data_IF_555338922572
#
_entry.id   IF_555338922572
#
_cell.length_a   1.000
_cell.length_b   1.000
_cell.length_c   1.000
_cell.angle_alpha   90.00
_cell.angle_beta   90.00
_cell.angle_gamma   90.00
#
_symmetry.space_group_name_H-M   'P 1'
#
loop_
_entity.id
_entity.type
_entity.pdbx_description
1 polymer ?
#
# COMPACT_ATOMS: atom_id res chain seq x y z
N UNK A 1 6.41 25.37 35.58
CA UNK A 1 5.88 24.57 36.71
C UNK A 1 4.34 24.18 36.17
N UNK A 2 4.17 23.20 35.42
CA UNK A 2 3.04 23.44 34.43
C UNK A 2 2.81 22.25 34.46
N UNK A 3 1.37 21.75 34.88
CA UNK A 3 0.54 20.43 34.95
C UNK A 3 0.54 19.23 35.45
N UNK A 4 0.75 18.39 36.38
CA UNK A 4 0.66 17.28 36.23
C UNK A 4 -0.75 16.35 35.73
N UNK A 5 -0.73 15.38 34.49
CA UNK A 5 -1.94 15.01 34.18
C UNK A 5 -2.07 14.13 35.29
N UNK A 6 -3.19 14.72 35.90
CA UNK A 6 -3.71 13.53 36.65
C UNK A 6 -4.32 12.35 35.78
N UNK A 7 -3.61 10.81 36.48
CA UNK A 7 -3.82 9.70 35.66
C UNK A 7 -5.33 9.37 36.12
N UNK A 8 -6.32 8.95 35.63
CA UNK A 8 -7.95 8.90 35.38
C UNK A 8 -7.16 7.44 36.22
N UNK A 9 -8.12 7.28 37.27
CA UNK A 9 -8.44 5.84 38.13
C UNK A 9 -8.78 4.92 37.53
N UNK A 10 -8.45 3.99 37.76
CA UNK A 10 -9.38 2.38 36.89
C UNK A 10 -10.92 2.25 37.41
N UNK A 11 -11.19 2.80 38.49
CA UNK A 11 -12.56 3.12 39.09
C UNK A 11 -13.01 4.00 38.31
N UNK A 12 -12.70 5.56 37.91
CA UNK A 12 -13.46 6.28 37.66
C UNK A 12 -14.00 6.22 36.09
N UNK A 13 -13.72 5.24 35.18
CA UNK A 13 -14.11 4.17 34.00
C UNK A 13 -15.44 3.53 34.16
N UNK A 14 -16.04 3.15 34.84
CA UNK A 14 -16.68 2.48 35.96
C UNK A 14 -18.18 2.98 35.46
N UNK A 15 -18.48 3.88 35.15
CA UNK A 15 -19.79 4.89 34.73
C UNK A 15 -19.42 5.67 33.76
N UNK A 16 -20.40 5.52 32.79
CA UNK A 16 -20.44 6.62 31.33
C UNK A 16 -21.22 7.96 31.83
N UNK A 17 -20.94 9.40 31.38
CA UNK A 17 -21.48 10.33 31.26
C UNK A 17 -22.63 9.78 31.65
N UNK A 18 -23.02 10.91 33.32
CA UNK A 18 -24.40 10.36 34.10
C UNK A 18 -24.26 9.23 34.99
N UNK A 19 -23.26 9.03 35.22
CA UNK A 19 -22.90 7.96 36.32
C UNK A 19 -23.98 6.35 36.15
N UNK A 20 -24.18 6.11 35.06
CA UNK A 20 -24.56 4.52 34.85
C UNK A 20 -23.88 3.62 34.31
N UNK A 21 -24.08 2.47 35.03
CA UNK A 21 -22.99 1.17 34.82
C UNK A 21 -22.73 1.16 33.61
N UNK A 22 -21.83 0.84 32.83
CA UNK A 22 -21.41 0.88 31.47
C UNK A 22 -21.49 -0.74 31.21
N UNK A 23 -22.30 -1.38 30.22
CA UNK A 23 -22.59 -2.62 29.92
C UNK A 23 -21.23 -3.66 29.77
N UNK A 24 -21.29 -5.08 29.70
CA UNK A 24 -19.97 -5.44 30.25
C UNK A 24 -19.26 -5.38 28.92
N UNK A 25 -19.99 -5.82 27.54
CA UNK A 25 -19.35 -5.34 26.42
C UNK A 25 -18.09 -4.08 25.89
N UNK A 26 -18.76 -2.95 26.60
CA UNK A 26 -17.78 -1.82 26.37
C UNK A 26 -16.80 -2.07 26.87
N UNK A 27 -16.44 -2.63 28.29
CA UNK A 27 -15.20 -2.78 28.93
C UNK A 27 -14.12 -3.60 28.27
N UNK A 28 -14.03 -3.96 27.52
CA UNK A 28 -13.34 -4.61 25.96
C UNK A 28 -12.70 -3.72 25.11
N UNK A 29 -13.73 -2.66 24.85
CA UNK A 29 -13.34 -1.75 23.85
C UNK A 29 -12.39 -0.36 24.27
N UNK A 30 -12.19 -0.11 25.36
CA UNK A 30 -11.91 1.02 26.04
C UNK A 30 -11.16 1.01 27.41
N UNK A 31 -10.76 0.00 27.51
CA UNK A 31 -9.74 -0.20 28.82
C UNK A 31 -8.78 -1.15 28.46
N UNK A 32 -7.92 -1.05 27.61
CA UNK A 32 -6.47 -1.22 27.42
C UNK A 32 -5.69 0.37 26.59
N UNK A 33 -5.09 0.58 28.13
CA UNK A 33 -4.31 1.99 26.95
C UNK A 33 -3.92 1.92 25.72
N UNK A 34 -3.55 3.02 24.98
CA UNK A 34 -2.31 2.78 24.13
C UNK A 34 -1.18 1.81 24.48
N UNK A 35 -1.48 0.39 23.95
CA UNK A 35 -0.33 -0.31 24.47
C UNK A 35 0.99 0.30 24.23
N UNK A 36 1.80 -0.17 25.44
CA UNK A 36 3.44 -0.47 25.19
C UNK A 36 3.61 -1.03 24.27
N UNK A 37 4.08 -0.69 22.97
CA UNK A 37 4.25 -0.96 21.39
C UNK A 37 3.31 -0.84 20.37
N UNK A 38 2.67 0.97 20.34
CA UNK A 38 2.84 1.06 18.97
C UNK A 38 3.86 0.67 18.22
N UNK A 39 3.61 -0.54 16.83
CA UNK A 39 4.46 -1.06 16.43
C UNK A 39 4.87 -0.08 15.46
N UNK A 40 4.13 0.86 14.92
CA UNK A 40 3.76 1.94 13.65
C UNK A 40 4.20 1.13 12.91
N UNK A 41 4.28 -0.52 12.15
CA UNK A 41 4.78 -1.58 11.32
C UNK A 41 3.64 -0.99 10.25
N UNK A 42 2.99 -0.43 10.05
CA UNK A 42 2.13 0.10 8.97
C UNK A 42 1.46 -1.16 8.46
N UNK A 43 1.43 -2.61 9.20
CA UNK A 43 0.47 -3.82 8.80
C UNK A 43 0.09 -4.81 9.96
N UNK A 44 -0.80 -5.47 10.08
CA UNK A 44 -1.09 -6.24 11.18
C UNK A 44 -1.86 -7.45 10.45
N UNK A 45 -1.99 -8.56 11.90
CA UNK A 45 -2.33 -9.96 11.31
C UNK A 45 -3.13 -10.22 12.95
N UNK A 46 -4.52 -11.14 12.79
CA UNK A 46 -4.89 -11.58 14.05
C UNK A 46 -6.42 -12.65 13.39
N UNK A 47 -6.64 -13.58 14.28
CA UNK A 47 -7.41 -14.87 13.91
C UNK A 47 -8.40 -14.11 14.50
N UNK A 48 -10.33 -14.53 13.93
CA UNK A 48 -11.02 -14.02 14.57
C UNK A 48 -11.83 -15.78 14.85
N UNK A 49 -12.57 -15.88 15.81
CA UNK A 49 -13.38 -16.52 15.80
C UNK A 49 -14.79 -16.61 16.15
N UNK A 50 -16.02 -17.48 15.62
CA UNK A 50 -16.98 -17.50 15.26
C UNK A 50 -18.03 -16.58 16.63
N UNK A 51 -17.18 -16.99 17.51
CA UNK A 51 -17.41 -15.77 18.85
C UNK A 51 -17.40 -14.36 18.57
N UNK A 52 -16.49 -13.90 17.79
CA UNK A 52 -15.72 -12.53 17.35
C UNK A 52 -16.69 -11.64 16.64
N UNK A 53 -17.50 -12.38 15.69
CA UNK A 53 -18.05 -12.06 14.26
C UNK A 53 -18.37 -11.01 14.71
N UNK A 54 -19.22 -10.64 15.90
CA UNK A 54 -19.97 -9.26 15.75
C UNK A 54 -19.21 -8.15 16.66
N UNK A 55 -18.13 -8.34 16.79
CA UNK A 55 -16.70 -7.71 17.03
C UNK A 55 -16.10 -7.15 15.58
N UNK A 56 -16.21 -7.93 14.72
CA UNK A 56 -15.50 -7.64 13.59
C UNK A 56 -14.36 -5.93 13.32
N UNK A 57 -15.76 -5.00 13.29
CA UNK A 57 -15.48 -3.81 13.26
C UNK A 57 -14.83 -3.16 14.67
N UNK A 58 -14.78 -3.23 15.38
CA UNK A 58 -13.97 -3.17 16.74
C UNK A 58 -12.54 -3.48 16.78
N UNK A 59 -12.44 -4.29 16.36
CA UNK A 59 -11.51 -5.93 16.30
C UNK A 59 -10.17 -5.03 15.09
N UNK A 60 -10.96 -4.90 13.82
CA UNK A 60 -10.44 -4.33 12.55
C UNK A 60 -10.14 -3.07 13.28
N UNK A 61 -10.88 -2.28 13.51
CA UNK A 61 -10.53 -0.71 13.99
C UNK A 61 -9.08 -0.53 15.38
N UNK A 62 -9.15 -1.29 16.25
CA UNK A 62 -8.36 -1.70 17.46
C UNK A 62 -7.06 -1.85 16.82
N UNK A 63 -6.70 -2.93 15.83
CA UNK A 63 -5.45 -3.25 15.00
C UNK A 63 -4.95 -2.57 14.17
N UNK A 64 -5.61 -1.68 13.10
CA UNK A 64 -5.45 -0.71 12.62
C UNK A 64 -4.45 0.38 13.28
N UNK A 65 -5.30 1.03 14.66
CA UNK A 65 -4.56 1.64 15.62
C UNK A 65 -3.34 1.40 16.33
N UNK A 66 -3.06 0.05 16.78
CA UNK A 66 -2.04 -0.44 16.80
C UNK A 66 -0.90 -0.09 15.92
N UNK A 67 -1.68 -0.54 14.72
CA UNK A 67 -0.21 -0.59 13.64
C UNK A 67 -0.25 0.84 13.25
N UNK A 68 -0.45 2.06 13.66
CA UNK A 68 -0.69 3.28 13.22
C UNK A 68 -1.52 3.53 11.70
N UNK A 69 -2.36 2.53 11.34
CA UNK A 69 -2.88 2.96 10.00
C UNK A 69 -4.21 3.76 10.37
N UNK A 70 -4.43 4.75 9.82
CA UNK A 70 -5.65 5.73 9.70
C UNK A 70 -6.67 5.35 9.11
N UNK A 71 -7.98 5.28 9.42
CA UNK A 71 -9.03 4.43 8.84
C UNK A 71 -9.14 4.74 6.81
N UNK A 72 -8.69 6.46 6.95
CA UNK A 72 -8.66 6.59 5.38
C UNK A 72 -7.62 6.26 4.65
N UNK A 73 -6.42 5.96 5.54
CA UNK A 73 -5.30 5.10 4.54
C UNK A 73 -5.35 3.78 4.42
N UNK A 74 -6.71 2.97 5.04
CA UNK A 74 -6.89 1.65 4.98
C UNK A 74 -6.97 0.63 3.18
N UNK A 75 -6.53 0.59 2.58
CA UNK A 75 -6.55 0.31 1.66
C UNK A 75 -7.01 -1.34 1.70
N UNK A 76 -8.40 -1.49 1.30
CA UNK A 76 -9.20 -2.81 1.26
C UNK A 76 -8.81 -3.86 0.77
N UNK A 77 -7.78 -3.23 -0.80
CA UNK A 77 -7.09 -4.32 -1.59
C UNK A 77 -5.60 -5.28 -0.90
N UNK A 78 -5.53 -4.74 -0.15
CA UNK A 78 -4.51 -5.10 1.10
C UNK A 78 -4.96 -6.26 2.01
N UNK A 79 -6.19 -5.57 2.23
CA UNK A 79 -7.07 -6.76 3.27
C UNK A 79 -7.20 -8.14 2.71
N UNK A 80 -6.77 -8.93 3.41
CA UNK A 80 -7.29 -10.70 3.45
C UNK A 80 -7.63 -11.16 4.86
N UNK A 81 -9.08 -11.86 4.12
CA UNK A 81 -9.63 -12.97 4.88
C UNK A 81 -9.80 -14.44 4.26
N UNK A 82 -8.85 -15.26 5.24
CA UNK A 82 -8.80 -16.62 5.14
C UNK A 82 -9.39 -17.53 5.58
N UNK A 83 -9.70 -18.31 5.43
CA UNK A 83 -10.85 -19.27 6.13
C UNK A 83 -9.98 -20.07 6.97
N UNK A 84 -10.35 -21.22 7.51
CA UNK A 84 -10.05 -22.47 8.62
C UNK A 84 -9.19 -23.33 6.68
N UNK A 85 -10.50 -23.60 6.29
CA UNK A 85 -9.63 -24.05 4.80
C UNK A 85 -8.96 -23.63 3.86
N UNK A 86 -8.38 -22.60 4.03
CA UNK A 86 -7.36 -22.04 3.35
C UNK A 86 -7.97 -21.02 2.49
N UNK A 87 -8.99 -20.55 2.44
CA UNK A 87 -9.92 -20.00 0.73
C UNK A 87 -9.50 -18.23 1.29
N UNK A 88 -9.31 -17.40 0.65
CA UNK A 88 -8.89 -16.50 0.82
C UNK A 88 -10.03 -15.12 0.27
N UNK A 89 -10.87 -14.45 0.70
CA UNK A 89 -11.06 -12.67 -0.30
C UNK A 89 -10.38 -11.34 0.18
N UNK A 90 -10.00 -11.43 -0.97
CA UNK A 90 -9.70 -9.53 -1.08
C UNK A 90 -10.05 -8.81 -1.36
N UNK A 91 -10.95 -7.66 -0.94
CA UNK A 91 -11.31 -6.48 -1.32
C UNK A 91 -12.52 -6.67 -1.89
N UNK A 92 -13.35 -7.51 -1.79
CA UNK A 92 -14.70 -8.14 -2.56
C UNK A 92 -15.70 -8.26 -1.54
N UNK A 93 -16.31 -7.33 -0.66
CA UNK A 93 -17.30 -6.99 0.33
C UNK A 93 -18.03 -8.35 0.19
N UNK A 94 -18.44 -8.80 -1.02
CA UNK A 94 -19.33 -10.13 -0.74
C UNK A 94 -19.13 -11.70 -1.06
N UNK A 95 -17.86 -11.29 -1.40
CA UNK A 95 -16.92 -12.85 -1.19
C UNK A 95 -16.21 -12.80 0.45
N UNK A 96 -16.16 -11.53 1.10
CA UNK A 96 -15.69 -11.20 2.66
C UNK A 96 -16.94 -11.96 3.61
N UNK A 97 -18.46 -11.14 2.76
CA UNK A 97 -18.92 -11.26 3.69
C UNK A 97 -19.91 -12.87 3.51
N UNK A 98 -19.69 -13.44 2.66
CA UNK A 98 -19.85 -14.91 2.45
C UNK A 98 -18.62 -15.66 3.57
N UNK A 99 -17.49 -15.43 3.43
CA UNK A 99 -16.66 -16.22 4.28
C UNK A 99 -17.27 -15.70 5.84
N UNK A 100 -17.62 -14.74 6.01
CA UNK A 100 -18.09 -14.45 7.47
C UNK A 100 -19.33 -14.73 8.08
N UNK A 101 -20.10 -15.25 6.93
CA UNK A 101 -21.72 -15.96 7.39
C UNK A 101 -21.13 -17.45 7.78
N UNK A 102 -20.48 -18.12 6.99
CA UNK A 102 -20.10 -19.64 7.05
C UNK A 102 -19.78 -19.77 8.39
N UNK A 103 -20.56 -20.74 9.35
CA UNK A 103 -19.87 -20.94 10.61
C UNK A 103 -18.68 -21.73 10.79
N UNK A 104 -18.59 -22.69 9.60
CA UNK A 104 -17.69 -23.78 9.29
C UNK A 104 -16.32 -23.47 8.98
N UNK A 105 -16.28 -21.53 8.57
CA UNK A 105 -15.10 -21.16 7.63
C UNK A 105 -14.12 -20.36 9.43
N UNK A 106 -14.68 -21.03 10.42
CA UNK A 106 -13.53 -20.10 11.50
C UNK A 106 -12.55 -21.15 11.49
N UNK A 107 -11.64 -20.62 12.21
CA UNK A 107 -11.51 -19.16 12.52
C UNK A 107 -10.90 -18.85 11.45
N UNK A 108 -11.07 -17.38 11.26
CA UNK A 108 -11.12 -16.45 9.77
C UNK A 108 -9.13 -15.86 10.30
N UNK A 109 -8.44 -16.20 9.63
CA UNK A 109 -7.42 -15.27 9.79
C UNK A 109 -7.49 -13.78 8.71
N UNK A 110 -7.35 -12.81 9.59
CA UNK A 110 -7.63 -11.37 8.78
C UNK A 110 -6.07 -10.79 8.60
N UNK A 111 -5.40 -10.32 7.71
CA UNK A 111 -4.13 -9.40 7.48
C UNK A 111 -4.55 -8.24 6.69
N UNK A 112 -3.38 -7.58 6.93
CA UNK A 112 -3.49 -6.51 6.22
C UNK A 112 -1.63 -6.22 6.09
N UNK A 113 -1.50 -6.41 4.70
CA UNK A 113 -0.21 -6.65 4.45
C UNK A 113 0.10 -5.68 3.22
N UNK A 114 0.38 -4.14 3.32
CA UNK A 114 0.60 -3.44 1.91
C UNK A 114 2.05 -3.56 2.10
N UNK A 115 2.17 -3.09 0.44
CA UNK A 115 3.70 -3.00 -0.35
C UNK A 115 4.40 -1.79 1.04
N UNK A 116 5.80 -1.89 0.79
CA UNK A 116 5.93 -1.08 1.95
C UNK A 116 6.17 0.35 1.54
N UNK A 117 6.16 0.32 0.29
CA UNK A 117 6.45 2.00 -0.77
C UNK A 117 4.98 2.53 -0.47
N UNK A 118 3.56 1.32 0.21
CA UNK A 118 2.19 2.75 0.08
C UNK A 118 2.14 2.57 1.36
N UNK A 119 2.69 1.99 2.56
CA UNK A 119 2.59 2.22 4.11
C UNK A 119 2.03 3.81 4.44
N UNK A 120 1.24 4.17 4.76
CA UNK A 120 0.96 5.57 5.22
C UNK A 120 0.13 6.31 4.24
N UNK A 121 0.48 5.65 2.50
CA UNK A 121 -0.24 6.58 1.61
C UNK A 121 -1.60 6.28 1.56
N UNK A 122 -2.53 7.55 1.43
CA UNK A 122 -4.18 7.21 0.81
C UNK A 122 -4.38 6.07 -0.05
N UNK A 123 -5.58 5.45 -0.11
CA UNK A 123 -5.63 4.59 -1.05
C UNK A 123 -5.82 4.98 -2.55
N UNK A 124 -6.42 6.47 -2.34
CA UNK A 124 -6.37 7.06 -4.10
C UNK A 124 -5.33 7.05 -4.56
N UNK A 125 -4.17 7.35 -3.98
CA UNK A 125 -2.78 7.83 -4.39
C UNK A 125 -2.18 6.63 -4.86
N UNK A 126 -2.38 5.44 -4.20
CA UNK A 126 -1.62 4.33 -4.69
C UNK A 126 -1.96 3.91 -6.27
N UNK A 127 -2.54 3.92 -7.32
CA UNK A 127 -2.67 3.93 -8.63
C UNK A 127 -1.74 5.08 -9.20
N UNK A 128 -1.87 6.24 -8.72
CA UNK A 128 -0.79 7.32 -9.25
C UNK A 128 0.32 6.65 -9.17
N UNK A 129 1.03 6.00 -7.77
CA UNK A 129 1.91 6.00 -7.28
C UNK A 129 2.97 4.30 -7.92
N UNK A 130 1.75 3.70 -8.24
CA UNK A 130 2.07 1.97 -9.27
C UNK A 130 2.37 2.69 -10.55
N UNK A 131 1.53 3.52 -11.28
CA UNK A 131 2.35 4.26 -12.78
C UNK A 131 3.05 4.52 -12.67
N UNK A 132 3.90 5.24 -11.43
CA UNK A 132 5.18 6.10 -10.87
C UNK A 132 6.34 4.46 -10.74
N UNK A 133 5.79 3.89 -10.45
CA UNK A 133 6.70 2.49 -10.41
C UNK A 133 6.96 2.18 -11.47
N UNK A 134 6.17 1.47 -12.32
CA UNK A 134 6.65 1.45 -13.55
C UNK A 134 7.41 1.90 -14.09
N UNK A 135 6.71 3.19 -14.24
CA UNK A 135 7.44 4.25 -15.89
C UNK A 135 9.49 3.91 -14.50
N UNK A 136 9.32 3.89 -13.79
CA UNK A 136 10.74 4.24 -13.36
C UNK A 136 11.57 2.77 -13.20
N UNK A 137 10.71 1.75 -13.16
CA UNK A 137 11.22 0.25 -13.32
C UNK A 137 11.54 0.93 -15.32
N UNK A 138 10.94 1.10 -16.09
CA UNK A 138 11.26 1.66 -17.43
C UNK A 138 12.64 1.88 -17.64
N UNK A 139 13.03 3.05 -16.77
CA UNK A 139 14.24 3.62 -16.51
C UNK A 139 15.57 2.98 -16.15
N UNK A 140 15.24 2.39 -14.54
CA UNK A 140 15.81 1.62 -14.24
C UNK A 140 16.44 0.32 -14.92
N UNK A 141 15.65 -0.13 -15.76
CA UNK A 141 15.64 -1.05 -17.15
C UNK A 141 17.00 -0.53 -18.09
N UNK A 142 16.75 0.63 -18.87
CA UNK A 142 16.82 1.68 -19.90
C UNK A 142 18.62 1.42 -19.22
N UNK A 143 18.93 2.38 -17.90
CA UNK A 143 20.04 2.32 -17.41
C UNK A 143 20.68 1.59 -17.20
N UNK A 144 20.49 -0.01 -16.46
CA UNK A 144 20.94 -0.70 -16.91
C UNK A 144 21.58 -1.39 -17.66
N UNK A 145 21.16 -1.91 -19.22
CA UNK A 145 21.04 -1.94 -20.02
C UNK A 145 21.99 -0.80 -20.61
N UNK A 146 22.50 0.67 -20.24
CA UNK A 146 23.28 1.63 -20.58
C UNK A 146 24.41 1.22 -19.95
N UNK A 147 24.61 0.51 -19.14
CA UNK A 147 25.42 0.54 -17.63
C UNK A 147 25.91 1.28 -17.21
N UNK A 148 24.78 2.16 -16.79
CA UNK A 148 24.92 3.32 -16.29
C UNK A 148 25.65 4.11 -16.58
N UNK A 149 26.51 4.53 -17.85
CA UNK A 149 27.65 4.76 -18.62
C UNK A 149 27.29 6.06 -19.78
N UNK A 150 27.66 7.19 -19.34
CA UNK A 150 26.92 8.36 -20.11
C UNK A 150 27.54 8.15 -21.70
N UNK A 151 28.70 7.76 -21.62
CA UNK A 151 29.52 7.41 -22.80
C UNK A 151 28.72 6.46 -24.06
N UNK A 152 27.81 5.72 -23.29
CA UNK A 152 26.53 4.97 -24.07
C UNK A 152 25.57 5.48 -24.56
N UNK A 153 25.37 6.77 -24.21
CA UNK A 153 24.52 7.69 -25.00
C UNK A 153 24.66 8.80 -25.72
N UNK A 154 24.20 8.81 -27.15
CA UNK A 154 24.77 9.05 -28.23
C UNK A 154 24.73 10.26 -28.33
N UNK A 155 23.21 11.25 -28.58
CA UNK A 155 22.82 12.34 -28.47
C UNK A 155 23.30 13.63 -27.09
N UNK A 156 23.75 14.70 -27.06
CA UNK A 156 23.91 15.71 -25.86
C UNK A 156 23.37 16.15 -25.35
N UNK A 157 21.72 16.26 -25.97
CA UNK A 157 20.20 16.12 -25.36
C UNK A 157 19.63 14.59 -24.65
N UNK A 158 19.97 13.90 -25.07
CA UNK A 158 19.78 12.91 -24.41
C UNK A 158 20.40 12.32 -23.09
N UNK A 159 21.54 12.46 -23.19
CA UNK A 159 23.02 12.64 -22.27
C UNK A 159 22.00 13.22 -21.02
N UNK A 160 21.50 14.81 -20.98
CA UNK A 160 21.13 15.28 -20.22
C UNK A 160 19.97 15.01 -19.35
N UNK A 161 18.95 13.62 -20.01
CA UNK A 161 17.88 13.38 -19.48
C UNK A 161 18.28 12.32 -18.67
N UNK A 162 19.40 10.94 -19.57
CA UNK A 162 20.00 9.80 -18.78
C UNK A 162 20.59 10.38 -17.55
N UNK A 163 20.77 11.80 -17.29
CA UNK A 163 21.54 12.27 -15.65
C UNK A 163 20.44 12.47 -15.00
N UNK A 164 19.30 13.19 -15.54
CA UNK A 164 18.31 12.99 -14.62
C UNK A 164 17.75 11.79 -13.99
N UNK A 165 17.68 10.96 -15.08
CA UNK A 165 17.31 9.49 -14.49
C UNK A 165 17.94 9.02 -13.68
N UNK A 166 19.04 8.73 -13.40
CA UNK A 166 19.98 8.33 -12.66
C UNK A 166 19.43 9.07 -11.24
N UNK A 167 19.43 10.34 -10.93
CA UNK A 167 19.01 11.35 -9.88
C UNK A 167 17.94 10.75 -9.73
N UNK A 168 17.03 10.59 -10.62
CA UNK A 168 15.48 10.24 -10.14
C UNK A 168 15.25 9.16 -9.85
N UNK A 169 15.98 7.64 -9.98
CA UNK A 169 16.57 6.15 -9.26
C UNK A 169 17.58 6.49 -7.66
N UNK A 170 17.82 7.25 -7.95
CA UNK A 170 18.64 7.70 -6.72
C UNK A 170 17.77 8.08 -5.43
N UNK A 171 17.22 9.52 -5.65
CA UNK A 171 16.04 9.92 -4.92
C UNK A 171 14.81 8.97 -4.89
N UNK A 172 14.37 8.32 -5.62
CA UNK A 172 13.59 7.54 -5.49
C UNK A 172 13.88 6.25 -3.96
N UNK A 173 14.76 5.76 -4.28
CA UNK A 173 15.35 4.67 -3.44
C UNK A 173 15.73 5.69 -2.15
N UNK A 174 16.34 6.63 -1.97
CA UNK A 174 16.92 7.27 -0.65
C UNK A 174 15.18 8.03 0.12
N UNK A 175 14.50 8.56 -0.58
CA UNK A 175 12.79 8.69 -0.04
C UNK A 175 12.21 7.52 0.53
N UNK A 176 11.99 6.29 -0.21
CA UNK A 176 11.06 5.43 -0.44
C UNK A 176 11.66 3.84 0.27
N UNK A 177 12.78 3.54 -0.23
CA UNK A 177 13.37 2.63 -0.03
C UNK A 177 13.20 1.59 -1.10
N UNK A 178 12.56 1.76 -1.70
CA UNK A 178 11.76 0.93 -2.93
C UNK A 178 12.78 0.78 -4.08
N UNK A 179 12.82 -0.55 -4.24
CA UNK A 179 14.29 -1.00 -5.17
C UNK A 179 13.69 -1.34 -6.71
N UNK A 180 12.24 -1.08 -7.01
CA UNK A 180 11.58 -1.04 -8.08
C UNK A 180 11.71 -2.63 -8.74
N UNK A 181 11.99 -3.99 -7.64
CA UNK A 181 12.62 -5.12 -8.16
C UNK A 181 10.48 -5.68 -8.37
N UNK A 182 9.84 -5.53 -7.64
CA UNK A 182 8.75 -6.10 -7.78
C UNK A 182 8.10 -5.01 -7.95
N UNK A 183 8.07 -3.94 -9.03
CA UNK A 183 7.41 -2.91 -9.49
C UNK A 183 6.62 -3.59 -10.47
N UNK A 184 4.87 -3.79 -10.75
CA UNK A 184 4.38 -4.26 -11.19
C UNK A 184 4.74 -3.92 -13.14
N UNK A 185 3.95 -4.51 -14.30
CA UNK A 185 3.95 -4.15 -15.25
C UNK A 185 2.71 -3.50 -15.87
N UNK A 186 2.98 -2.62 -16.87
CA UNK A 186 2.10 -1.47 -16.68
C UNK A 186 0.28 -2.42 -17.18
N UNK A 187 0.12 -3.83 -17.51
CA UNK A 187 -0.52 -4.37 -18.16
C UNK A 187 -1.14 -4.76 -16.81
N UNK A 188 -0.86 -5.15 -15.41
CA UNK A 188 -0.88 -5.34 -14.39
C UNK A 188 -1.70 -4.22 -13.81
N UNK A 189 -1.15 -3.12 -14.04
CA UNK A 189 -1.78 -1.45 -12.87
C UNK A 189 -3.18 -1.36 -14.17
N UNK A 190 -2.80 -1.68 -15.56
CA UNK A 190 -4.08 -1.52 -16.16
C UNK A 190 -5.48 -2.17 -15.60
N UNK A 191 -5.45 -4.36 -15.45
CA UNK A 191 -5.68 -4.59 -15.30
C UNK A 191 -6.55 -4.67 -13.36
N UNK A 192 -5.60 -4.00 -12.67
CA UNK A 192 -6.31 -3.61 -11.16
C UNK A 192 -6.98 -2.18 -11.06
N UNK A 193 -6.58 -1.35 -12.53
CA UNK A 193 -7.08 0.12 -12.41
C UNK A 193 -7.33 0.35 -13.44
N UNK A 194 -8.35 -0.12 -14.21
CA UNK A 194 -8.61 0.11 -15.60
C UNK A 194 -8.88 2.18 -16.45
N UNK A 195 -9.36 2.16 -15.59
CA UNK A 195 -9.17 4.18 -15.51
C UNK A 195 -7.49 4.90 -15.91
N UNK A 196 -6.41 3.93 -15.28
CA UNK A 196 -5.16 4.44 -15.66
C UNK A 196 -4.71 4.37 -16.42
N UNK A 197 -5.56 3.53 -17.60
CA UNK A 197 -4.89 3.39 -19.02
C UNK A 197 -4.47 4.23 -19.60
N UNK A 198 -4.80 5.68 -19.79
CA UNK A 198 -4.81 6.61 -20.03
C UNK A 198 -3.33 7.58 -19.90
N UNK A 199 -2.88 6.57 -18.04
CA UNK A 199 -1.46 7.44 -17.97
C UNK A 199 -0.44 6.51 -19.16
N UNK A 200 -0.60 5.47 -19.20
CA UNK A 200 0.71 4.91 -20.23
C UNK A 200 0.46 4.96 -21.38
N UNK A 201 -0.55 5.79 -22.29
CA UNK A 201 -0.80 5.93 -23.77
C UNK A 201 0.02 6.27 -24.41
N UNK A 202 1.26 6.89 -24.18
CA UNK A 202 2.27 7.89 -24.52
C UNK A 202 3.63 7.00 -24.05
N UNK A 203 3.83 6.16 -23.30
CA UNK A 203 4.72 5.47 -22.48
C UNK A 203 4.84 4.18 -22.95
N UNK A 204 4.25 3.14 -22.66
CA UNK A 204 4.07 2.31 -23.23
C UNK A 204 4.64 1.68 -24.48
N UNK A 205 4.60 2.76 -25.22
CA UNK A 205 5.40 2.71 -26.67
C UNK A 205 6.68 3.14 -26.56
N UNK A 206 6.97 3.83 -25.77
CA UNK A 206 8.32 4.52 -25.57
C UNK A 206 9.60 4.00 -24.31
N UNK A 207 8.71 3.47 -22.81
CA UNK A 207 8.96 3.30 -21.77
C UNK A 207 9.98 1.84 -22.15
N UNK A 208 9.51 0.69 -22.70
CA UNK A 208 10.22 -0.66 -23.05
C UNK A 208 11.45 0.06 -24.05
N UNK A 209 11.50 0.43 -24.52
CA UNK A 209 12.73 0.86 -25.87
C UNK A 209 13.46 1.96 -25.17
N UNK A 210 13.34 2.56 -23.96
CA UNK A 210 14.19 3.77 -23.77
C UNK A 210 15.49 3.40 -24.10
N UNK A 211 16.17 2.54 -23.80
CA UNK A 211 17.59 2.04 -24.00
C UNK A 211 18.11 2.32 -25.40
N UNK A 212 17.28 1.55 -26.39
CA UNK A 212 17.30 2.20 -27.87
C UNK A 212 17.37 3.39 -28.27
N UNK A 213 16.35 4.27 -27.74
CA UNK A 213 16.33 6.10 -27.71
C UNK A 213 17.27 6.37 -27.40
N UNK A 214 17.61 6.19 -26.24
CA UNK A 214 18.94 6.78 -25.82
C UNK A 214 20.19 6.54 -26.32
N UNK A 215 20.31 5.46 -26.76
CA UNK A 215 21.47 4.79 -27.77
C UNK A 215 21.55 5.77 -29.17
N UNK A 216 20.48 6.29 -29.43
CA UNK A 216 20.19 7.09 -30.42
C UNK A 216 20.05 5.87 -31.73
N UNK A 217 19.54 4.60 -31.36
CA UNK A 217 19.58 3.89 -32.52
C UNK A 217 17.85 3.56 -32.78
N UNK A 218 16.72 4.63 -32.54
CA UNK A 218 15.90 4.80 -32.70
C UNK A 218 15.54 6.49 -32.30
N UNK A 219 14.84 6.98 -33.40
CA UNK A 219 14.39 8.34 -33.09
C UNK A 219 12.89 8.06 -32.35
N UNK A 220 12.91 8.60 -31.13
CA UNK A 220 11.55 8.91 -30.07
C UNK A 220 10.30 8.86 -31.02
N UNK A 221 10.56 9.76 -32.41
CA UNK A 221 9.19 10.98 -33.00
C UNK A 221 8.60 9.64 -33.63
N UNK A 222 9.46 8.62 -34.24
CA UNK A 222 9.39 7.37 -35.09
C UNK A 222 8.20 6.39 -33.80
N UNK A 223 8.60 6.25 -32.93
CA UNK A 223 7.77 5.15 -31.75
C UNK A 223 6.63 6.09 -30.96
N UNK A 224 6.55 7.48 -31.63
CA UNK A 224 5.17 8.16 -31.24
C UNK A 224 4.19 8.22 -32.41
N UNK A 225 4.69 8.68 -33.77
CA UNK A 225 4.11 8.98 -35.03
C UNK A 225 4.49 8.11 -36.05
N UNK A 226 4.85 7.50 -35.60
CA UNK A 226 5.52 6.38 -36.79
C UNK A 226 3.98 4.81 -36.60
N UNK A 227 3.90 4.69 -37.62
CA UNK A 227 2.20 4.26 -37.32
C UNK A 227 2.73 2.61 -37.13
#
# INVERSE_FOLDING_TARGET
EGLAVERIAPSDLDQGPGGQPLPHVVRKAWGQGVPDGITLSGQFEFTMNVSDKDSLGEMLTWHMLSAGILPGSLDNRCLKFTNQKGQVAVGNKEDISRILANTSAYPIKVKYEPHPAFRGMEPEKVPEYEVNRVMLRWVKEAVAELGADMSNVRHIHQRRTFERYLLYLEDHYYQTGDMLEDAPTHLEVIERYPWMEKAFLLTNKTGPNLSKILRGEIDVLEYLFGS
#
